data_IF_134803779603
#
_entry.id   IF_134803779603
#
_cell.length_a   1.000
_cell.length_b   1.000
_cell.length_c   1.000
_cell.angle_alpha   90.00
_cell.angle_beta   90.00
_cell.angle_gamma   90.00
#
_symmetry.space_group_name_H-M   'P 1'
#
loop_
_entity.id
_entity.type
_entity.pdbx_description
1 polymer ?
#
# COMPACT_ATOMS: atom_id res chain seq x y z
N UNK A 1 11.87 21.51 2.79
CA UNK A 1 12.30 20.67 3.75
C UNK A 1 11.35 19.74 3.15
N UNK A 2 11.80 18.08 3.61
CA UNK A 2 11.12 17.17 3.50
C UNK A 2 10.04 17.00 3.31
N UNK A 3 9.42 17.73 4.55
CA UNK A 3 7.89 17.97 5.24
C UNK A 3 6.95 18.50 4.26
N UNK A 4 7.63 19.52 2.79
CA UNK A 4 7.12 19.83 1.71
C UNK A 4 6.20 19.32 0.86
N UNK A 5 6.77 17.76 0.66
CA UNK A 5 6.29 16.95 -0.18
C UNK A 5 4.89 16.37 0.62
N UNK A 6 4.43 16.35 1.62
CA UNK A 6 3.79 15.61 2.69
C UNK A 6 2.50 17.09 1.68
N UNK A 7 3.06 17.98 1.99
CA UNK A 7 1.62 19.43 2.00
C UNK A 7 1.40 19.11 1.06
N UNK A 8 1.76 18.95 0.10
CA UNK A 8 1.34 19.06 -1.76
C UNK A 8 0.30 17.82 -1.43
N UNK A 9 0.37 17.03 -0.47
CA UNK A 9 -0.86 16.16 -0.66
C UNK A 9 -1.81 16.39 1.01
N UNK A 10 -1.96 16.89 1.05
CA UNK A 10 -2.77 18.02 2.39
C UNK A 10 -2.14 17.41 3.67
N UNK A 11 -1.01 16.36 3.77
CA UNK A 11 -0.37 16.19 5.05
C UNK A 11 0.18 16.61 5.13
N UNK A 12 0.60 16.29 6.60
CA UNK A 12 2.23 16.74 7.80
C UNK A 12 2.47 15.60 8.81
N UNK A 13 3.47 15.93 9.22
CA UNK A 13 4.25 14.90 10.30
C UNK A 13 3.00 15.04 11.49
N UNK A 14 2.37 16.58 12.14
CA UNK A 14 1.63 17.15 12.84
C UNK A 14 0.35 16.06 12.68
N UNK A 15 -0.43 16.03 11.77
CA UNK A 15 -1.49 15.30 11.14
C UNK A 15 -1.57 13.87 11.28
N UNK A 16 -0.32 13.09 10.55
CA UNK A 16 -0.47 11.46 10.76
C UNK A 16 -0.04 11.11 12.06
N UNK A 17 0.76 11.99 13.04
CA UNK A 17 0.98 11.76 14.64
C UNK A 17 -0.69 11.73 14.90
N UNK A 18 -1.41 12.86 14.49
CA UNK A 18 -2.80 12.48 15.66
C UNK A 18 -3.20 11.14 14.89
N UNK A 19 -3.46 10.87 13.66
CA UNK A 19 -4.07 9.84 12.93
C UNK A 19 -3.15 8.75 13.64
N UNK A 20 -2.31 8.44 14.18
CA UNK A 20 -1.47 7.37 14.64
C UNK A 20 -2.09 6.86 15.74
N UNK A 21 -2.84 5.53 15.53
CA UNK A 21 -3.11 4.71 16.58
C UNK A 21 -1.96 4.54 17.21
N UNK A 22 -2.06 4.66 18.28
CA UNK A 22 -1.36 3.52 19.90
C UNK A 22 -2.00 2.63 20.32
N UNK A 23 -1.35 1.24 19.95
CA UNK A 23 -1.65 -0.28 20.48
C UNK A 23 -1.75 -0.29 21.87
N UNK A 24 -2.83 -1.09 22.29
CA UNK A 24 -3.07 -1.36 23.48
C UNK A 24 -2.82 -2.70 23.97
N UNK A 25 -2.11 -3.18 23.35
CA UNK A 25 -0.86 -4.29 23.62
C UNK A 25 0.64 -3.73 24.83
N UNK A 26 0.61 -4.65 25.64
CA UNK A 26 1.81 -4.67 26.77
C UNK A 26 2.51 -4.42 26.05
N UNK A 27 3.35 -4.87 24.80
CA UNK A 27 4.69 -4.81 24.56
C UNK A 27 4.42 -4.06 23.23
N UNK A 28 5.53 -4.00 22.37
CA UNK A 28 5.32 -3.38 21.26
C UNK A 28 5.19 -4.09 19.82
N UNK A 29 4.58 -3.20 18.85
CA UNK A 29 4.27 -3.97 17.70
C UNK A 29 5.56 -4.77 17.08
N UNK A 30 6.98 -4.20 17.17
CA UNK A 30 7.90 -5.05 16.42
C UNK A 30 7.74 -6.79 17.09
N UNK A 31 7.24 -7.35 18.75
CA UNK A 31 7.02 -8.58 18.59
C UNK A 31 6.23 -9.64 17.40
N UNK A 32 6.29 -10.84 17.62
CA UNK A 32 6.62 -11.86 16.64
C UNK A 32 4.77 -11.92 17.02
N UNK A 33 3.84 -12.42 15.95
CA UNK A 33 2.31 -12.29 16.08
C UNK A 33 1.81 -14.01 16.73
N UNK A 34 2.74 -14.30 16.48
CA UNK A 34 2.76 -15.77 17.38
C UNK A 34 2.17 -16.09 19.17
N UNK A 35 2.96 -14.80 19.47
CA UNK A 35 3.16 -14.26 20.92
C UNK A 35 1.85 -13.61 21.21
N UNK A 36 0.99 -13.37 20.70
CA UNK A 36 -0.27 -12.56 20.71
C UNK A 36 -1.43 -13.60 21.03
N UNK A 37 -2.51 -13.15 22.05
CA UNK A 37 -4.04 -13.61 22.03
C UNK A 37 -4.54 -13.28 21.08
N UNK A 38 -5.12 -14.24 20.03
CA UNK A 38 -6.13 -13.94 18.95
C UNK A 38 -6.90 -13.49 19.20
N UNK A 39 -8.10 -13.76 20.30
CA UNK A 39 -8.82 -12.64 20.76
C UNK A 39 -8.81 -11.80 21.09
N UNK A 40 -7.73 -11.18 21.72
CA UNK A 40 -7.29 -9.93 22.22
C UNK A 40 -6.77 -9.15 21.01
N UNK A 41 -6.06 -9.80 20.03
CA UNK A 41 -5.52 -8.82 18.61
C UNK A 41 -6.73 -9.02 17.70
N UNK A 42 -7.45 -9.58 17.74
CA UNK A 42 -8.80 -9.67 16.68
C UNK A 42 -9.25 -8.52 17.47
N UNK A 43 -9.81 -8.18 18.78
CA UNK A 43 -10.90 -7.01 19.08
C UNK A 43 -10.01 -5.82 18.95
N UNK A 44 -8.60 -5.68 19.24
CA UNK A 44 -7.42 -4.77 19.13
C UNK A 44 -7.90 -4.08 17.27
N UNK A 45 -7.76 -5.00 16.42
CA UNK A 45 -7.71 -4.62 15.16
C UNK A 45 -9.35 -3.77 14.68
N UNK A 46 -10.28 -4.71 15.45
CA UNK A 46 -11.71 -4.13 15.68
C UNK A 46 -11.98 -2.21 16.09
N UNK A 47 -11.22 -2.34 16.99
CA UNK A 47 -11.24 -0.99 17.91
C UNK A 47 -10.72 -0.42 16.86
N UNK A 48 -9.35 -0.57 15.74
CA UNK A 48 -8.67 0.39 15.32
C UNK A 48 -9.50 0.83 14.36
N UNK A 49 -10.17 0.15 13.59
CA UNK A 49 -10.94 0.19 12.11
C UNK A 49 -12.00 1.22 12.64
N UNK A 50 -13.54 0.80 13.58
CA UNK A 50 -14.26 1.26 14.71
C UNK A 50 -13.25 2.69 14.31
N UNK A 51 -11.90 3.20 15.89
CA UNK A 51 -11.58 4.42 15.68
C UNK A 51 -11.10 5.00 14.31
N UNK A 52 -10.64 4.95 13.25
CA UNK A 52 -10.51 5.43 12.13
C UNK A 52 -11.67 5.57 11.47
N UNK A 53 -12.65 4.99 11.18
CA UNK A 53 -14.31 5.23 11.17
C UNK A 53 -14.99 6.03 11.65
N UNK A 54 -14.57 6.56 12.63
CA UNK A 54 -15.02 7.88 13.52
C UNK A 54 -14.33 8.97 13.74
N UNK A 55 -13.02 9.11 12.76
CA UNK A 55 -12.66 10.02 12.42
C UNK A 55 -12.93 11.26 11.60
N UNK A 56 -13.33 12.23 12.51
CA UNK A 56 -13.51 13.67 11.67
C UNK A 56 -12.39 14.08 10.64
N UNK A 57 -11.23 14.04 11.53
CA UNK A 57 -9.77 14.22 10.56
C UNK A 57 -9.66 14.01 9.13
N UNK A 58 -10.06 12.28 9.07
CA UNK A 58 -10.21 11.73 7.77
C UNK A 58 -10.99 12.53 6.77
N UNK A 59 -12.46 12.50 6.95
CA UNK A 59 -13.44 13.29 6.29
C UNK A 59 -13.22 14.43 5.47
N UNK A 60 -12.30 14.95 6.18
CA UNK A 60 -11.72 17.00 6.04
C UNK A 60 -10.68 16.62 5.22
N UNK A 61 -9.73 15.77 4.70
CA UNK A 61 -8.80 15.69 4.17
C UNK A 61 -9.09 15.40 2.47
N UNK A 62 -8.44 16.26 1.71
CA UNK A 62 -8.67 16.44 0.04
C UNK A 62 -7.58 15.34 -0.34
N UNK A 63 -6.98 14.26 0.43
CA UNK A 63 -6.29 13.13 -0.03
C UNK A 63 -7.18 12.33 0.05
N UNK A 64 -7.16 11.38 -1.09
CA UNK A 64 -7.91 10.12 -1.31
C UNK A 64 -7.21 9.14 -0.15
N UNK A 65 -7.99 8.66 0.88
CA UNK A 65 -7.77 7.50 1.92
C UNK A 65 -8.30 5.90 1.75
N UNK A 66 -8.24 4.99 2.24
CA UNK A 66 -8.63 3.73 2.49
C UNK A 66 -8.47 3.52 4.02
N UNK A 67 -9.68 2.72 4.49
CA UNK A 67 -9.36 2.09 5.47
C UNK A 67 -9.76 0.35 5.13
N UNK A 68 -8.67 -0.52 5.81
CA UNK A 68 -8.73 -1.67 5.29
C UNK A 68 -9.97 -2.57 6.29
N UNK A 69 -10.79 -3.03 5.62
CA UNK A 69 -11.67 -3.59 6.35
C UNK A 69 -11.34 -4.77 7.44
N UNK A 70 -11.97 -5.03 8.52
CA UNK A 70 -11.63 -5.56 9.49
C UNK A 70 -11.41 -7.43 9.13
N UNK A 71 -12.65 -7.64 8.02
CA UNK A 71 -12.19 -8.90 7.04
C UNK A 71 -10.83 -8.80 6.59
N UNK A 72 -10.87 -7.71 5.99
CA UNK A 72 -9.57 -7.99 4.69
C UNK A 72 -8.37 -7.91 6.14
N UNK A 73 -8.31 -7.15 6.97
CA UNK A 73 -7.60 -7.56 8.02
C UNK A 73 -6.87 -8.73 8.72
N UNK A 74 -8.27 -9.69 9.43
CA UNK A 74 -8.28 -11.22 9.57
C UNK A 74 -7.94 -11.69 8.38
N UNK A 75 -7.88 -11.77 7.23
CA UNK A 75 -7.39 -12.37 6.35
C UNK A 75 -5.91 -12.65 5.73
N UNK A 76 -5.37 -11.29 6.31
CA UNK A 76 -3.79 -10.99 5.87
C UNK A 76 -2.81 -11.62 7.76
N UNK A 77 -3.93 -11.65 8.77
CA UNK A 77 -3.51 -12.08 9.61
C UNK A 77 -3.32 -14.33 9.75
N UNK A 78 -4.35 -14.56 9.29
CA UNK A 78 -4.42 -16.25 8.65
C UNK A 78 -3.29 -16.14 7.97
N UNK A 79 -2.77 -15.82 7.05
CA UNK A 79 -1.85 -15.91 5.76
C UNK A 79 -0.62 -15.42 6.27
N UNK A 80 -0.08 -14.88 7.40
CA UNK A 80 1.10 -14.42 7.93
C UNK A 80 1.52 -15.67 8.45
N UNK A 81 2.76 -15.67 8.37
CA UNK A 81 3.89 -16.33 9.18
C UNK A 81 3.50 -15.66 10.29
N UNK A 82 3.60 -17.24 11.36
CA UNK A 82 3.45 -16.67 13.11
C UNK A 82 5.15 -15.54 13.43
N UNK A 83 6.22 -15.75 12.96
CA UNK A 83 7.06 -15.05 13.38
C UNK A 83 7.21 -13.86 12.46
N UNK A 84 6.16 -13.13 11.74
CA UNK A 84 5.79 -11.95 11.44
C UNK A 84 5.21 -10.81 12.74
N UNK A 85 6.53 -9.85 12.50
CA UNK A 85 6.26 -8.60 13.06
C UNK A 85 4.40 -7.90 13.01
N UNK A 86 3.92 -7.53 14.43
CA UNK A 86 2.67 -7.00 14.12
C UNK A 86 2.78 -5.89 13.18
N UNK A 87 3.57 -4.97 13.41
CA UNK A 87 3.81 -3.98 12.72
C UNK A 87 3.80 -3.64 11.57
N UNK A 88 4.52 -5.10 11.12
CA UNK A 88 4.45 -5.48 9.17
C UNK A 88 3.73 -5.82 8.72
N UNK A 89 2.95 -6.75 9.31
CA UNK A 89 1.55 -7.03 9.02
C UNK A 89 0.24 -6.21 8.56
N UNK A 90 0.27 -5.50 10.04
CA UNK A 90 -0.66 -4.21 10.18
C UNK A 90 -0.31 -2.93 10.03
N UNK A 91 0.68 -2.98 8.82
CA UNK A 91 1.47 -1.72 8.22
C UNK A 91 0.23 -1.17 7.26
N UNK A 92 -0.51 -1.58 6.76
CA UNK A 92 -1.93 -0.58 5.85
C UNK A 92 -3.08 -0.86 6.22
N UNK A 93 -3.56 -0.41 7.35
CA UNK A 93 -4.78 -0.80 8.17
C UNK A 93 -5.33 0.36 7.93
N UNK A 94 -4.50 2.33 7.84
CA UNK A 94 -4.64 3.49 6.96
C UNK A 94 -3.98 3.60 6.52
N UNK A 95 -4.10 3.75 4.78
CA UNK A 95 -3.60 3.79 4.03
C UNK A 95 -3.94 5.36 2.87
N UNK A 96 -2.92 5.85 2.64
CA UNK A 96 -3.54 7.29 1.74
C UNK A 96 -3.13 7.20 0.29
N UNK A 97 -3.32 7.67 -0.63
CA UNK A 97 -3.04 7.28 -2.23
C UNK A 97 -2.52 8.79 -2.71
N UNK A 98 -2.16 9.25 -3.23
CA UNK A 98 -1.71 10.21 -4.43
C UNK A 98 -1.15 9.91 -5.24
N UNK A 99 -1.02 11.35 -6.33
CA UNK A 99 0.09 11.11 -7.43
C UNK A 99 0.92 11.70 -7.26
N UNK A 100 2.18 11.37 -7.46
CA UNK A 100 3.19 12.41 -8.07
C UNK A 100 4.39 12.59 -9.54
N UNK A 101 4.97 13.43 -9.54
CA UNK A 101 4.99 14.25 -11.07
C UNK A 101 6.13 12.58 -11.32
N UNK A 102 7.14 12.47 -9.85
CA UNK A 102 8.41 11.88 -10.10
C UNK A 102 8.65 11.11 -8.81
N UNK A 103 9.11 9.93 -8.80
CA UNK A 103 9.43 9.38 -7.44
C UNK A 103 10.69 9.96 -6.70
N UNK A 104 11.90 10.57 -7.55
CA UNK A 104 13.47 11.00 -6.76
C UNK A 104 12.67 12.36 -5.76
N UNK A 105 12.02 12.49 -5.39
CA UNK A 105 11.25 13.50 -4.62
C UNK A 105 10.94 12.78 -3.39
N UNK A 106 10.13 11.75 -3.81
CA UNK A 106 9.52 11.15 -2.60
C UNK A 106 10.79 10.23 -1.89
N UNK A 107 11.53 9.54 -2.46
CA UNK A 107 12.43 8.99 -2.31
C UNK A 107 13.33 9.80 -1.19
N UNK A 108 13.46 10.69 -1.18
CA UNK A 108 13.90 11.21 -0.01
C UNK A 108 12.99 11.38 1.39
N UNK A 109 12.13 11.40 0.94
CA UNK A 109 11.50 11.30 2.52
C UNK A 109 11.86 9.98 3.48
N UNK A 110 12.87 8.71 3.01
CA UNK A 110 13.87 7.89 3.25
C UNK A 110 14.75 9.05 4.58
N UNK A 111 15.18 10.14 4.48
CA UNK A 111 15.75 11.12 5.45
C UNK A 111 14.55 11.81 6.93
N UNK A 112 13.35 11.20 6.62
CA UNK A 112 12.59 12.04 7.44
C UNK A 112 12.66 10.97 9.01
N UNK A 113 12.60 11.35 10.08
CA UNK A 113 12.65 10.59 10.86
C UNK A 113 10.67 9.80 10.66
N UNK A 114 11.11 8.54 11.78
CA UNK A 114 9.34 7.55 11.83
C UNK A 114 8.90 7.50 10.39
N UNK A 115 9.87 7.53 9.24
CA UNK A 115 9.65 6.88 7.92
C UNK A 115 10.55 5.83 7.50
N UNK A 116 9.68 4.81 6.72
CA UNK A 116 10.19 3.86 6.36
C UNK A 116 10.02 3.78 4.49
N UNK A 117 11.03 3.55 3.37
CA UNK A 117 10.38 3.59 2.08
C UNK A 117 10.90 2.23 1.68
N UNK A 118 9.36 2.11 0.90
CA UNK A 118 9.66 0.33 -0.06
C UNK A 118 9.46 1.49 -1.20
N UNK A 119 10.77 1.17 -2.36
CA UNK A 119 11.08 1.79 -3.57
C UNK A 119 10.75 0.56 -4.49
N UNK A 120 9.26 0.43 -5.11
CA UNK A 120 9.00 -0.35 -6.55
C UNK A 120 8.66 0.34 -7.23
N UNK A 121 9.90 1.67 -7.79
CA UNK A 121 9.77 2.02 -9.30
C UNK A 121 10.27 1.16 -10.20
N UNK A 122 11.20 0.29 -10.18
CA UNK A 122 11.71 -0.75 -11.08
C UNK A 122 10.88 -2.13 -10.69
N UNK A 123 10.12 -2.38 -10.29
CA UNK A 123 9.10 -3.32 -9.84
C UNK A 123 9.56 -4.33 -8.50
N UNK A 124 8.51 -5.01 -7.76
CA UNK A 124 8.25 -5.68 -7.09
C UNK A 124 9.78 -6.30 -6.28
N UNK A 125 10.08 -7.02 -5.51
CA UNK A 125 11.01 -8.25 -4.89
C UNK A 125 10.53 -9.83 -5.88
N UNK A 126 9.17 -9.25 -5.78
CA UNK A 126 8.31 -10.56 -6.83
C UNK A 126 7.81 -9.87 -7.69
N UNK A 127 8.19 -9.53 -9.10
CA UNK A 127 7.79 -9.09 -9.75
C UNK A 127 6.50 -8.92 -10.27
N UNK A 128 5.36 -8.35 -10.68
CA UNK A 128 3.60 -8.81 -10.97
C UNK A 128 3.67 -7.29 -12.13
N UNK A 129 4.85 -6.55 -12.27
CA UNK A 129 4.10 -5.28 -13.18
C UNK A 129 3.94 -4.18 -12.74
N UNK A 130 3.70 -3.97 -11.62
CA UNK A 130 3.44 -3.04 -10.83
C UNK A 130 4.53 -1.99 -10.70
N UNK A 131 4.41 -0.91 -10.61
CA UNK A 131 5.27 0.24 -10.26
C UNK A 131 4.95 1.01 -9.36
N UNK A 132 5.76 1.73 -8.39
CA UNK A 132 5.25 2.90 -7.53
C UNK A 132 5.93 2.51 -6.32
N UNK A 133 5.96 3.83 -5.41
CA UNK A 133 7.27 4.42 -3.81
C UNK A 133 6.11 4.10 -3.21
N UNK A 134 5.75 3.32 -1.73
CA UNK A 134 5.14 3.60 -0.81
C UNK A 134 6.21 3.76 0.61
N UNK A 135 5.19 4.83 1.19
CA UNK A 135 5.90 5.28 2.41
C UNK A 135 5.36 5.01 3.75
N UNK A 136 5.50 4.89 4.38
CA UNK A 136 5.27 4.07 5.96
C UNK A 136 5.64 5.03 7.23
N UNK A 137 4.82 5.80 7.38
CA UNK A 137 5.07 6.77 8.73
C UNK A 137 4.30 5.62 10.13
N UNK A 138 5.36 5.75 11.41
CA UNK A 138 5.29 4.85 11.96
C UNK A 138 5.80 6.11 13.15
N UNK A 139 4.80 6.52 14.57
CA UNK A 139 5.52 7.47 15.02
C UNK A 139 6.11 7.20 16.58
N UNK A 140 5.98 5.93 16.66
CA UNK A 140 6.62 4.76 17.84
C UNK A 140 6.69 3.12 17.27
N UNK A 141 7.19 2.58 18.37
CA UNK A 141 7.73 1.25 18.17
C UNK A 141 6.09 0.85 19.04
N UNK A 142 5.15 1.66 19.58
CA UNK A 142 3.79 1.54 19.57
C UNK A 142 2.41 1.75 18.90
N UNK A 143 3.00 2.72 17.65
CA UNK A 143 1.76 2.84 17.16
C UNK A 143 1.70 2.23 15.74
N UNK A 144 0.67 1.64 15.40
CA UNK A 144 0.66 1.07 13.84
C UNK A 144 0.88 2.25 12.76
N UNK A 145 1.96 1.62 11.91
CA UNK A 145 2.25 2.28 10.81
C UNK A 145 1.02 3.09 9.82
N UNK A 146 1.59 3.94 9.10
CA UNK A 146 0.24 4.69 7.60
C UNK A 146 0.95 4.19 6.54
N UNK A 147 0.27 3.75 5.78
CA UNK A 147 0.71 3.68 4.69
C UNK A 147 0.73 4.99 3.85
N UNK A 148 1.55 5.42 2.92
CA UNK A 148 1.41 6.12 1.57
C UNK A 148 1.44 6.04 0.33
N UNK A 149 0.63 5.92 -0.89
CA UNK A 149 0.66 5.17 -1.80
C UNK A 149 1.55 6.35 -3.15
N UNK A 150 2.29 6.62 -3.59
CA UNK A 150 2.73 7.60 -4.71
C UNK A 150 2.74 6.43 -5.76
N UNK A 151 2.09 7.09 -6.84
CA UNK A 151 2.22 6.50 -8.03
C UNK A 151 2.48 7.10 -9.04
N UNK A 152 3.27 7.90 -10.42
CA UNK A 152 3.31 8.47 -11.34
C UNK A 152 1.89 8.48 -11.79
N UNK A 153 1.68 9.37 -12.38
CA UNK A 153 -0.24 8.96 -13.16
C UNK A 153 0.24 7.99 -14.41
N UNK A 154 1.53 8.04 -15.18
CA UNK A 154 1.78 6.80 -16.43
C UNK A 154 1.61 5.29 -15.39
N UNK A 155 2.15 5.10 -14.16
CA UNK A 155 2.31 3.64 -13.33
C UNK A 155 0.97 3.76 -13.14
N UNK A 156 0.05 4.76 -12.48
CA UNK A 156 -1.22 4.63 -11.91
C UNK A 156 -2.39 3.68 -12.54
N UNK A 157 -2.10 4.42 -14.16
CA UNK A 157 -2.81 3.96 -15.40
C UNK A 157 -2.64 2.78 -15.27
N UNK A 158 -1.28 2.12 -15.51
CA UNK A 158 -1.08 0.55 -15.73
C UNK A 158 -1.51 0.05 -14.59
N UNK A 159 -0.91 0.28 -13.58
CA UNK A 159 -1.62 -0.78 -12.03
C UNK A 159 -2.74 -0.42 -12.07
N UNK A 160 -3.54 0.06 -12.69
CA UNK A 160 -5.33 -0.07 -12.45
C UNK A 160 -5.84 -0.98 -13.57
N UNK A 161 -4.97 -1.45 -14.79
CA UNK A 161 -5.54 -2.14 -15.92
C UNK A 161 -4.70 -3.67 -14.87
N UNK A 162 -3.41 -3.49 -14.57
CA UNK A 162 -2.98 -4.86 -13.99
C UNK A 162 -4.17 -5.41 -12.88
N UNK A 163 -4.54 -4.69 -11.66
CA UNK A 163 -5.60 -4.52 -11.26
C UNK A 163 -7.02 -5.48 -11.32
N UNK A 164 -7.47 -5.07 -12.48
CA UNK A 164 -8.49 -5.01 -13.10
C UNK A 164 -8.75 -6.20 -13.44
N UNK A 165 -7.79 -6.56 -14.41
CA UNK A 165 -7.59 -7.52 -15.40
C UNK A 165 -6.66 -8.96 -15.10
N UNK A 166 -5.90 -8.38 -14.66
CA UNK A 166 -4.73 -9.72 -13.80
C UNK A 166 -5.03 -10.08 -12.72
N UNK A 167 -5.16 -9.30 -11.97
CA UNK A 167 -4.97 -9.44 -10.50
C UNK A 167 -6.26 -10.52 -9.57
N UNK A 168 -7.12 -9.50 -10.40
CA UNK A 168 -8.63 -9.96 -10.10
C UNK A 168 -8.96 -11.04 -10.23
N UNK A 169 -8.53 -11.40 -11.81
CA UNK A 169 -8.85 -12.33 -12.42
C UNK A 169 -7.61 -13.44 -12.02
N UNK A 170 -6.77 -13.44 -10.96
CA UNK A 170 -5.55 -14.21 -10.23
C UNK A 170 -4.69 -15.02 -11.81
N UNK A 171 -5.09 -14.26 -12.79
CA UNK A 171 -3.72 -14.50 -13.79
C UNK A 171 -2.06 -14.38 -13.14
N UNK A 172 -1.28 -15.25 -13.47
CA UNK A 172 0.06 -15.35 -12.91
C UNK A 172 0.54 -14.14 -13.56
N UNK A 173 1.48 -13.75 -12.71
CA UNK A 173 2.67 -13.05 -12.34
C UNK A 173 3.67 -12.08 -14.06
N UNK A 174 3.98 -13.12 -15.01
CA UNK A 174 4.11 -12.79 -16.18
C UNK A 174 3.13 -12.58 -16.94
N UNK A 175 2.04 -12.45 -16.81
CA UNK A 175 1.25 -11.85 -17.46
C UNK A 175 0.87 -10.14 -17.62
N UNK A 176 1.42 -10.06 -16.25
CA UNK A 176 1.12 -8.51 -15.63
C UNK A 176 2.78 -7.89 -16.07
N UNK A 177 3.78 -8.44 -15.92
CA UNK A 177 5.21 -8.33 -16.36
C UNK A 177 5.58 -8.10 -17.78
N UNK A 178 4.62 -9.07 -18.88
CA UNK A 178 4.57 -8.81 -19.94
C UNK A 178 3.31 -7.85 -20.75
N UNK A 179 2.50 -7.26 -19.56
CA UNK A 179 1.57 -5.97 -20.38
C UNK A 179 2.43 -4.88 -19.50
N UNK A 180 2.83 -4.72 -18.66
CA UNK A 180 4.05 -3.79 -18.30
C UNK A 180 5.05 -3.86 -19.70
N UNK A 181 6.12 -4.66 -20.27
CA UNK A 181 6.21 -4.16 -21.34
C UNK A 181 6.11 -3.36 -21.83
N UNK A 182 4.78 -4.25 -22.75
CA UNK A 182 4.46 -3.56 -23.82
C UNK A 182 3.94 -2.14 -23.78
N UNK A 183 3.58 -1.83 -22.61
CA UNK A 183 2.99 -0.43 -21.85
C UNK A 183 4.55 0.44 -22.08
N UNK A 184 5.35 0.09 -21.37
CA UNK A 184 6.76 0.52 -21.68
C UNK A 184 7.40 0.89 -23.08
N UNK A 185 7.24 -0.23 -23.84
CA UNK A 185 7.70 0.54 -25.53
C UNK A 185 6.45 1.03 -25.50
N UNK A 186 5.24 1.70 -25.57
CA UNK A 186 3.86 2.37 -25.90
C UNK A 186 3.10 1.93 -26.73
N UNK A 187 3.13 0.05 -27.06
CA UNK A 187 2.09 -0.67 -27.41
C UNK A 187 0.50 -0.18 -26.89
N UNK A 188 0.42 0.02 -25.33
CA UNK A 188 -0.58 -0.09 -25.12
C UNK A 188 -0.72 1.52 -24.44
N UNK A 189 -1.91 2.43 -25.02
CA UNK A 189 -1.48 3.59 -24.51
C UNK A 189 -3.32 3.67 -23.78
N UNK A 190 -4.23 3.04 -24.53
CA UNK A 190 -5.66 2.75 -23.66
C UNK A 190 -6.05 1.38 -23.52
N UNK A 191 -6.77 1.70 -22.82
CA UNK A 191 -7.47 0.35 -22.00
C UNK A 191 -8.11 -0.23 -23.03
N UNK A 192 -8.97 -0.54 -24.57
CA UNK A 192 -8.66 -1.17 -25.33
C UNK A 192 -7.50 -1.73 -25.73
N UNK A 193 -6.74 -1.04 -26.03
CA UNK A 193 -5.24 -1.79 -26.74
C UNK A 193 -4.80 -2.45 -25.40
N UNK A 194 -4.76 -2.53 -23.98
CA UNK A 194 -4.75 -3.39 -23.17
C UNK A 194 -5.32 -4.73 -22.88
N UNK A 195 -6.40 -4.59 -23.35
CA UNK A 195 -7.18 -5.86 -23.42
C UNK A 195 -6.83 -6.38 -24.76
N UNK A 196 -6.79 -5.91 -25.85
CA UNK A 196 -6.36 -6.83 -27.17
C UNK A 196 -4.89 -7.54 -26.80
N UNK A 197 -3.90 -6.28 -26.13
CA UNK A 197 -2.22 -6.87 -25.61
C UNK A 197 -2.41 -8.24 -24.72
N UNK A 198 -3.22 -8.18 -23.77
CA UNK A 198 -4.17 -9.74 -23.17
C UNK A 198 -4.18 -10.48 -23.64
N UNK A 199 -5.38 -10.21 -24.51
CA UNK A 199 -5.67 -11.66 -25.14
C UNK A 199 -4.59 -12.25 -25.89
N UNK A 200 -3.60 -11.60 -26.78
CA UNK A 200 -3.13 -12.12 -27.36
C UNK A 200 -1.66 -12.51 -26.34
N UNK A 201 -1.44 -11.83 -25.38
CA UNK A 201 -0.26 -12.89 -24.33
C UNK A 201 -0.84 -14.32 -23.30
N UNK A 202 -2.57 -14.11 -23.39
CA UNK A 202 -2.96 -15.33 -22.55
C UNK A 202 -3.07 -16.56 -24.10
N UNK A 203 -3.46 -16.23 -25.06
CA UNK A 203 -3.90 -16.67 -26.39
C UNK A 203 -2.26 -17.82 -26.55
N UNK A 204 -1.22 -17.05 -26.31
CA UNK A 204 0.17 -18.06 -26.36
C UNK A 204 0.57 -18.73 -25.15
N UNK A 205 -0.17 -18.58 -23.72
CA UNK A 205 0.01 -19.32 -23.06
C UNK A 205 -0.70 -20.88 -22.77
N UNK A 206 -1.33 -20.71 -24.07
CA UNK A 206 -2.35 -21.82 -24.18
C UNK A 206 -1.66 -22.75 -25.16
N UNK A 207 -0.62 -22.62 -25.47
CA UNK A 207 0.25 -23.19 -26.56
C UNK A 207 1.19 -24.16 -26.01
#
# INVERSE_FOLDING_TARGET
MVEDILKKDGLSFALLRKLSFRTRLEENLAQAISCLDEAFLTEELKNIVVWYDSSDILSGLPIDYRIKSLQAILRKYQRASGESRVERVFNDILGFRTLCDNYEEILRLREAKNISVADMSNGKTHDDGYRGVYIYYQYGHRHYPIEIQYNTYYDRQMNNWLHKYVWSKHHPANVGITLRREYERGRIRTECECEEVLRDVLSDCEK
#
